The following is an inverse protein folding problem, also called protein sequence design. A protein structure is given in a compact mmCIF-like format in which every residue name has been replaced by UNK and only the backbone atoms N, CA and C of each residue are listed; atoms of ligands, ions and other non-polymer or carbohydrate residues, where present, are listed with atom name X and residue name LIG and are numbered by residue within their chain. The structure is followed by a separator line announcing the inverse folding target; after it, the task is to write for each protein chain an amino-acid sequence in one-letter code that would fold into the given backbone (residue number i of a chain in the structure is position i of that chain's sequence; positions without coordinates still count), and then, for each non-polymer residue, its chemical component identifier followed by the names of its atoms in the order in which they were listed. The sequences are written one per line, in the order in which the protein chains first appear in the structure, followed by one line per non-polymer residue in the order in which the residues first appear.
data_IF_882833609133
#
_entry.id   IF_882833609133
#
_cell.length_a   1.000
_cell.length_b   1.000
_cell.length_c   1.000
_cell.angle_alpha   90.00
_cell.angle_beta   90.00
_cell.angle_gamma   90.00
#
_symmetry.space_group_name_H-M   'P 1'
#
loop_
_entity.id
_entity.type
_entity.pdbx_description
1 polymer ?
#
# COMPACT_ATOMS: atom_id res chain seq x y z
N UNK A 1 7.98 7.89 -6.25
CA UNK A 1 6.51 8.15 -6.78
C UNK A 1 7.10 8.31 -8.23
N UNK A 2 8.35 8.24 -8.99
CA UNK A 2 9.09 8.04 -10.44
C UNK A 2 8.55 6.91 -11.35
N UNK A 3 8.93 5.66 -10.30
CA UNK A 3 8.74 4.28 -10.83
C UNK A 3 7.46 3.75 -9.66
N UNK A 4 6.89 4.07 -8.70
CA UNK A 4 5.76 3.62 -8.28
C UNK A 4 4.53 4.32 -7.60
N UNK A 5 3.53 3.77 -7.24
CA UNK A 5 2.22 5.09 -6.76
C UNK A 5 1.88 4.48 -5.15
N UNK A 6 1.22 5.50 -4.56
CA UNK A 6 1.10 4.74 -3.30
C UNK A 6 -0.59 5.42 -3.21
N UNK A 7 -1.49 4.75 -2.52
CA UNK A 7 -2.74 4.99 -2.50
C UNK A 7 -3.57 4.98 -1.18
N UNK A 8 -3.94 6.18 -0.44
CA UNK A 8 -5.01 5.39 1.11
C UNK A 8 -6.26 5.56 0.11
N UNK A 9 -6.96 4.38 0.15
CA UNK A 9 -8.50 4.47 -0.06
C UNK A 9 -9.39 3.43 0.61
N UNK A 10 -10.45 4.03 0.63
CA UNK A 10 -11.65 3.13 1.22
C UNK A 10 -11.99 2.42 0.61
N UNK A 11 -12.35 0.51 -0.13
CA UNK A 11 -13.26 0.10 -0.97
C UNK A 11 -14.73 0.13 -0.50
N UNK A 12 -15.68 0.47 -1.59
CA UNK A 12 -16.86 0.14 -1.51
C UNK A 12 -17.29 -1.54 -1.30
N UNK A 13 -16.26 -2.21 -1.77
CA UNK A 13 -17.12 -3.89 -1.63
C UNK A 13 -15.96 -5.09 -1.49
N UNK A 14 -15.93 -5.56 -1.14
CA UNK A 14 -14.86 -6.55 -0.40
C UNK A 14 -13.57 -6.84 -1.41
N UNK A 15 -14.49 -6.74 -2.93
CA UNK A 15 -13.51 -7.39 -4.13
C UNK A 15 -13.35 -5.72 -4.78
N UNK A 16 -13.61 -4.87 -4.24
CA UNK A 16 -13.33 -3.53 -5.00
C UNK A 16 -11.82 -2.88 -5.16
N UNK A 17 -11.56 -3.17 -4.18
CA UNK A 17 -9.69 -2.73 -4.50
C UNK A 17 -9.07 -3.85 -5.26
N UNK A 18 -9.43 -4.48 -5.64
CA UNK A 18 -8.35 -5.85 -6.17
C UNK A 18 -8.82 -5.67 -7.33
N UNK A 19 -10.34 -5.69 -7.88
CA UNK A 19 -10.96 -5.21 -9.28
C UNK A 19 -10.38 -4.39 -9.53
N UNK A 20 -10.21 -3.04 -9.00
CA UNK A 20 -10.42 -1.87 -9.98
C UNK A 20 -8.65 -1.32 -9.78
N UNK A 21 -7.48 -1.77 -8.84
CA UNK A 21 -6.45 -1.93 -9.41
C UNK A 21 -6.29 -2.83 -10.21
N UNK A 22 -6.67 -4.32 -10.73
CA UNK A 22 -6.07 -4.75 -11.92
C UNK A 22 -6.64 -4.61 -12.83
N UNK A 23 -7.88 -3.79 -12.92
CA UNK A 23 -7.89 -3.59 -14.12
C UNK A 23 -7.69 -2.01 -14.77
N UNK A 24 -7.50 -1.15 -13.87
CA UNK A 24 -6.54 0.09 -13.67
C UNK A 24 -5.26 -0.16 -14.17
N UNK A 25 -4.51 -0.97 -13.67
CA UNK A 25 -3.25 -1.68 -14.21
C UNK A 25 -3.29 -2.30 -15.69
N UNK A 26 -4.17 -2.92 -16.07
CA UNK A 26 -3.92 -3.57 -17.45
C UNK A 26 -4.26 -2.47 -18.46
N UNK A 27 -5.34 -2.33 -18.37
CA UNK A 27 -5.62 -0.30 -19.14
C UNK A 27 -4.45 0.24 -19.59
N UNK A 28 -3.49 0.71 -18.21
CA UNK A 28 -2.54 1.40 -18.20
C UNK A 28 -1.31 0.99 -18.49
N UNK A 29 -0.80 -0.50 -18.88
CA UNK A 29 0.36 -1.23 -19.13
C UNK A 29 -0.51 -1.19 -20.93
N UNK A 30 -1.67 -1.29 -21.27
CA UNK A 30 -1.76 -1.80 -22.83
C UNK A 30 -1.38 -0.15 -23.41
N UNK A 31 -1.93 0.55 -22.67
CA UNK A 31 -1.49 1.83 -23.43
C UNK A 31 -0.43 2.35 -23.55
N UNK A 32 0.73 1.98 -22.05
CA UNK A 32 1.84 2.23 -22.24
C UNK A 32 2.64 1.64 -23.37
N UNK A 33 2.17 0.14 -23.77
CA UNK A 33 2.89 -0.84 -24.19
C UNK A 33 3.16 -0.41 -25.75
N UNK A 34 1.30 0.22 -26.14
CA UNK A 34 1.01 0.56 -27.39
C UNK A 34 1.98 1.70 -27.76
N UNK A 35 2.26 2.69 -26.86
CA UNK A 35 2.41 4.25 -27.02
C UNK A 35 4.09 4.26 -26.89
N UNK A 36 4.86 2.83 -26.67
CA UNK A 36 6.29 2.67 -26.18
C UNK A 36 6.37 1.91 -26.90
N UNK A 37 5.67 1.26 -28.05
CA UNK A 37 6.28 0.77 -29.45
C UNK A 37 6.74 -1.16 -28.43
N UNK A 38 6.43 -1.08 -27.19
CA UNK A 38 6.68 -2.08 -26.11
C UNK A 38 6.46 -3.57 -25.73
N UNK A 39 6.98 -4.57 -25.67
CA UNK A 39 5.93 -5.55 -25.34
C UNK A 39 6.34 -5.83 -24.00
N UNK A 40 5.76 -7.22 -23.05
CA UNK A 40 5.93 -7.22 -21.94
C UNK A 40 5.13 -5.92 -20.41
N UNK A 41 6.02 -6.91 -19.42
CA UNK A 41 5.44 -6.22 -17.98
C UNK A 41 5.57 -4.59 -18.30
N UNK A 42 4.80 -4.28 -17.56
CA UNK A 42 5.03 -2.54 -17.21
C UNK A 42 4.86 -2.48 -15.27
N UNK A 43 4.21 -3.59 -14.68
CA UNK A 43 4.15 -3.40 -13.15
C UNK A 43 5.31 -4.51 -12.88
N UNK A 44 6.22 -4.34 -12.15
CA UNK A 44 6.70 -5.46 -11.01
C UNK A 44 6.16 -6.27 -10.61
N UNK A 45 4.66 -6.26 -10.20
CA UNK A 45 4.05 -7.42 -9.68
C UNK A 45 2.83 -6.62 -9.12
N UNK A 46 2.33 -7.75 -8.45
CA UNK A 46 1.15 -7.57 -7.63
C UNK A 46 1.03 -6.51 -6.14
N UNK A 47 -0.16 -5.51 -6.10
CA UNK A 47 -0.13 -4.38 -5.35
C UNK A 47 0.06 -4.98 -3.82
N UNK A 48 1.01 -4.40 -3.12
CA UNK A 48 1.00 -4.53 -1.44
C UNK A 48 0.12 -3.66 -1.15
N UNK A 49 -0.88 -4.00 0.11
CA UNK A 49 -1.82 -3.51 1.16
C UNK A 49 -2.22 -3.70 2.18
N UNK A 50 -2.23 -3.01 3.54
CA UNK A 50 -2.47 -3.12 4.61
C UNK A 50 -3.76 -2.04 5.26
N UNK A 51 -4.95 -2.88 6.03
CA UNK A 51 -5.73 -1.81 6.54
C UNK A 51 -5.10 -1.23 7.92
N UNK A 52 -5.67 0.23 7.84
CA UNK A 52 -5.04 1.19 8.56
C UNK A 52 -6.11 1.33 9.73
N UNK A 53 -5.96 1.36 11.04
CA UNK A 53 -7.02 2.38 11.93
C UNK A 53 -6.73 3.95 12.21
N UNK A 54 -7.62 4.51 12.63
CA UNK A 54 -7.86 5.88 12.36
C UNK A 54 -6.56 6.62 12.53
N UNK A 55 -5.11 5.79 13.70
CA UNK A 55 -4.54 6.96 14.04
C UNK A 55 -3.33 7.06 12.73
N UNK A 56 -3.23 5.43 12.27
CA UNK A 56 -2.38 5.43 11.43
C UNK A 56 -2.92 5.77 9.46
N UNK A 57 -3.62 5.82 9.42
CA UNK A 57 -4.57 6.81 8.45
C UNK A 57 -4.36 7.52 8.17
N UNK A 58 -4.19 9.09 9.29
CA UNK A 58 -3.68 10.49 8.96
C UNK A 58 -1.85 10.30 8.55
N UNK A 59 -1.52 8.95 9.58
CA UNK A 59 0.36 9.36 8.90
C UNK A 59 0.26 8.39 8.01
N UNK A 60 -0.29 7.63 7.22
CA UNK A 60 -0.23 6.86 6.08
C UNK A 60 -0.72 8.04 5.02
N UNK A 61 -1.47 8.81 4.92
CA UNK A 61 -1.69 9.96 4.31
C UNK A 61 -0.76 10.71 4.23
N UNK A 62 -0.06 11.35 5.33
CA UNK A 62 0.96 11.99 5.44
C UNK A 62 2.21 11.74 4.62
N UNK A 63 2.20 10.68 4.86
CA UNK A 63 3.39 10.23 4.51
C UNK A 63 3.21 9.48 2.71
N UNK A 64 2.07 9.29 2.23
CA UNK A 64 1.88 9.53 0.42
C UNK A 64 1.95 10.76 -0.10
N UNK A 65 1.73 11.63 0.96
CA UNK A 65 1.49 13.49 0.04
C UNK A 65 2.97 13.17 0.19
N UNK A 66 3.20 13.63 1.31
CA UNK A 66 5.10 13.95 1.52
C UNK A 66 6.17 13.12 0.40
N UNK A 67 6.07 11.97 0.24
CA UNK A 67 6.72 11.50 -0.38
C UNK A 67 7.38 11.88 -1.76
N UNK A 68 6.56 12.94 -2.63
CA UNK A 68 7.51 13.74 -3.33
C UNK A 68 8.41 14.41 -2.51
N UNK A 69 8.19 15.21 -1.76
CA UNK A 69 9.06 16.08 -1.12
C UNK A 69 10.40 15.17 -0.45
N UNK A 70 10.05 14.15 0.06
CA UNK A 70 11.26 13.08 0.52
C UNK A 70 11.88 12.52 -0.81
N UNK A 71 11.74 12.56 -2.11
CA UNK A 71 11.97 11.71 -2.62
C UNK A 71 13.26 13.03 -3.13
N UNK A 72 13.27 14.64 -3.24
CA UNK A 72 13.77 15.11 -3.30
C UNK A 72 12.86 16.21 -5.14
N UNK A 73 11.38 15.78 -5.52
CA UNK A 73 11.37 16.33 -6.92
C UNK A 73 10.71 17.81 -6.78
N UNK A 74 10.40 17.89 -5.01
CA UNK A 74 9.51 19.21 -5.24
C UNK A 74 10.01 19.76 -3.55
N UNK A 75 10.07 20.98 -3.11
CA UNK A 75 10.13 21.48 -1.98
C UNK A 75 9.03 21.15 -1.11
N UNK A 76 7.50 21.31 -1.48
CA UNK A 76 6.16 21.41 -0.78
C UNK A 76 5.24 20.09 -1.37
N UNK A 77 4.81 19.63 -0.19
CA UNK A 77 3.76 18.17 -0.82
C UNK A 77 2.59 19.12 -2.03
N UNK A 78 2.14 20.58 -2.26
CA UNK A 78 1.12 20.42 -2.55
C UNK A 78 1.62 20.92 -3.83
N UNK A 79 2.74 21.65 -4.21
CA UNK A 79 3.77 21.44 -5.35
C UNK A 79 3.64 20.36 -6.69
N UNK A 80 3.50 18.94 -6.02
CA UNK A 80 3.79 17.37 -6.68
C UNK A 80 2.30 17.67 -7.76
N UNK A 81 2.33 17.33 -8.92
CA UNK A 81 1.15 17.81 -9.50
C UNK A 81 0.77 16.59 -9.22
N UNK A 82 1.00 15.22 -9.14
CA UNK A 82 0.86 13.63 -9.55
C UNK A 82 0.09 13.63 -8.07
N UNK A 83 0.23 14.35 -7.19
CA UNK A 83 -0.67 13.95 -5.39
C UNK A 83 -1.65 14.51 -5.62
N UNK A 84 -2.27 13.76 -4.45
CA UNK A 84 -3.75 14.86 -3.41
C UNK A 84 -3.74 16.09 -2.90
N UNK A 85 -2.05 16.24 -2.46
CA UNK A 85 -2.31 17.46 -1.55
C UNK A 85 -2.26 18.76 -2.37
N UNK A 86 -1.97 18.75 -3.31
CA UNK A 86 -2.71 19.89 -4.01
C UNK A 86 -4.30 20.39 -3.58
N UNK A 87 -4.89 19.35 -4.56
CA UNK A 87 -6.23 19.40 -3.50
C UNK A 87 -6.92 19.38 -2.18
N UNK A 88 -6.51 18.77 -1.57
CA UNK A 88 -6.95 19.19 0.16
C UNK A 88 -5.69 20.39 0.88
N UNK A 89 -4.93 20.75 -0.03
CA UNK A 89 -5.22 22.12 0.50
C UNK A 89 -5.78 23.62 -0.31
N UNK A 90 -6.80 23.23 -0.73
CA UNK A 90 -7.69 23.51 -1.68
C UNK A 90 -7.21 24.81 -2.90
N UNK A 91 -6.07 24.38 -3.43
CA UNK A 91 -5.47 24.87 -4.56
C UNK A 91 -5.60 24.54 -5.69
N UNK A 92 -6.66 22.98 -6.34
CA UNK A 92 -7.62 22.59 -7.22
C UNK A 92 -8.60 21.59 -6.98
N UNK A 93 -9.44 21.50 -7.36
CA UNK A 93 -10.31 20.47 -7.81
C UNK A 93 -9.66 18.70 -7.94
N UNK A 94 -10.36 18.10 -7.57
CA UNK A 94 -10.03 16.39 -8.06
C UNK A 94 -11.16 15.66 -7.62
N UNK A 95 -11.37 15.25 -8.88
CA UNK A 95 -12.89 14.21 -9.14
C UNK A 95 -12.27 12.62 -8.80
N UNK A 96 -11.27 11.96 -8.56
CA UNK A 96 -11.28 11.16 -7.89
C UNK A 96 -10.72 11.32 -6.48
N UNK A 97 -10.95 12.49 -5.58
CA UNK A 97 -11.13 12.32 -4.54
C UNK A 97 -12.97 12.10 -4.05
N UNK A 98 -12.59 11.26 -2.72
CA UNK A 98 -13.96 11.22 -1.60
C UNK A 98 -14.57 12.68 -1.45
N UNK A 99 -15.91 12.99 -1.33
CA UNK A 99 -16.58 14.13 -1.29
C UNK A 99 -16.41 13.81 0.42
N UNK A 100 -15.87 12.94 1.17
CA UNK A 100 -16.30 12.65 2.22
C UNK A 100 -14.95 12.84 3.19
N UNK A 101 -13.90 13.04 2.01
CA UNK A 101 -12.58 12.35 2.90
C UNK A 101 -11.98 13.88 2.60
N UNK A 102 -10.95 14.63 3.70
CA UNK A 102 -11.12 14.66 4.93
C UNK A 102 -12.38 14.97 5.64
N UNK A 103 -12.43 14.29 6.80
CA UNK A 103 -13.94 14.80 7.60
C UNK A 103 -13.41 16.47 8.12
N UNK A 104 -14.58 17.36 7.20
CA UNK A 104 -13.97 18.47 8.02
C UNK A 104 -13.59 18.86 9.50
N UNK A 105 -12.36 19.69 9.46
CA UNK A 105 -12.22 20.15 10.65
C UNK A 105 -10.99 19.27 11.28
N UNK A 106 -10.81 17.89 11.15
CA UNK A 106 -10.01 17.22 11.41
C UNK A 106 -8.57 17.89 10.89
N UNK A 107 -8.55 18.66 9.93
CA UNK A 107 -6.80 18.89 9.39
C UNK A 107 -7.27 20.73 8.90
N UNK A 108 -7.06 21.64 9.84
CA UNK A 108 -7.34 22.75 9.47
C UNK A 108 -6.42 23.55 8.95
N UNK A 109 -5.13 23.18 8.76
CA UNK A 109 -4.64 23.92 7.86
C UNK A 109 -3.67 22.63 6.56
N UNK A 110 -3.66 22.07 6.00
CA UNK A 110 -3.20 20.91 5.45
C UNK A 110 -1.50 20.97 4.72
N UNK A 111 -1.42 22.13 4.57
CA UNK A 111 -0.14 22.51 3.77
C UNK A 111 0.88 22.67 5.74
N UNK A 112 0.49 23.37 6.18
CA UNK A 112 0.93 23.33 7.47
C UNK A 112 1.07 21.83 7.75
N UNK A 113 -0.02 21.35 8.21
CA UNK A 113 0.14 20.29 8.79
C UNK A 113 1.32 18.64 7.63
N UNK A 114 0.73 19.22 6.03
CA UNK A 114 2.26 18.65 6.01
C UNK A 114 3.38 18.96 5.61
N UNK A 115 3.57 20.28 6.16
CA UNK A 115 5.20 21.13 6.32
C UNK A 115 5.84 20.41 7.56
N UNK A 116 4.71 20.17 8.43
CA UNK A 116 5.27 19.01 9.91
C UNK A 116 6.39 17.71 9.86
N UNK A 117 7.26 17.48 10.32
CA UNK A 117 8.28 16.45 10.16
C UNK A 117 6.96 14.84 10.32
N UNK A 118 7.26 14.19 9.42
CA UNK A 118 6.74 12.53 9.73
C UNK A 118 7.44 11.76 11.15
N UNK A 119 6.86 10.94 11.91
CA UNK A 119 7.28 10.30 12.80
C UNK A 119 7.89 8.96 12.14
N UNK A 120 9.17 9.17 12.28
CA UNK A 120 10.08 8.04 11.46
C UNK A 120 9.35 6.27 11.62
N UNK A 121 9.51 6.34 13.16
CA UNK A 121 8.89 4.90 13.86
C UNK A 121 7.18 4.43 12.99
N UNK A 122 6.66 5.23 12.69
CA UNK A 122 5.15 5.35 12.19
C UNK A 122 5.27 5.29 10.54
N UNK A 123 5.86 5.52 9.91
CA UNK A 123 6.43 5.84 8.59
C UNK A 123 7.19 3.89 8.49
N UNK A 124 8.16 4.11 9.50
CA UNK A 124 8.78 2.50 9.01
C UNK A 124 7.89 1.30 9.11
N UNK A 125 6.93 1.57 10.16
CA UNK A 125 5.64 0.45 10.23
C UNK A 125 4.47 0.47 9.35
N UNK A 126 4.21 1.37 9.02
CA UNK A 126 3.49 1.60 7.50
C UNK A 126 4.30 0.70 6.46
N UNK A 127 5.07 0.94 6.41
CA UNK A 127 5.93 0.50 5.05
C UNK A 127 6.24 -0.69 5.40
N UNK A 128 6.75 -1.51 6.24
CA UNK A 128 6.89 -2.82 6.95
C UNK A 128 5.18 -3.52 6.82
N UNK A 129 4.06 -3.02 7.13
CA UNK A 129 2.85 -3.88 7.44
C UNK A 129 2.46 -3.83 6.47
N UNK A 130 2.44 -2.71 4.95
CA UNK A 130 1.86 -2.90 3.99
C UNK A 130 3.01 -3.67 3.19
N UNK A 131 4.03 -3.65 3.22
CA UNK A 131 5.05 -5.00 2.30
C UNK A 131 4.84 -6.62 3.33
N UNK A 132 4.10 -6.39 4.02
CA UNK A 132 3.53 -8.14 4.53
C UNK A 132 1.98 -8.47 4.60
N UNK A 133 1.43 -7.21 4.01
CA UNK A 133 0.17 -7.35 3.94
C UNK A 133 -0.83 -7.70 5.53
N UNK A 134 -0.39 -6.86 6.55
CA UNK A 134 -0.79 -7.19 7.95
C UNK A 134 -1.40 -6.07 8.13
N UNK A 135 -2.39 -5.97 9.32
CA UNK A 135 -2.90 -4.83 9.70
C UNK A 135 -2.08 -4.00 10.26
N UNK A 136 -1.65 -2.81 9.86
CA UNK A 136 -1.34 -1.29 10.55
C UNK A 136 -2.14 -0.65 11.61
N UNK A 137 -1.53 -1.22 12.65
CA UNK A 137 -2.52 -0.40 13.79
C UNK A 137 -2.74 -0.36 15.53
N UNK A 138 -3.18 -0.41 16.45
CA UNK A 138 -3.08 -0.71 17.89
C UNK A 138 -3.26 -1.95 17.94
N UNK A 139 -3.20 -2.89 19.35
CA UNK A 139 -3.23 -3.91 19.86
C UNK A 139 -5.14 -4.05 19.67
N UNK A 140 -5.63 -2.81 19.60
CA UNK A 140 -7.38 -2.79 20.35
C UNK A 140 -7.74 -3.34 18.50
N UNK A 141 -7.12 -2.46 17.81
CA UNK A 141 -7.62 -2.77 16.32
C UNK A 141 -7.08 -4.00 15.59
N UNK A 142 -5.93 -5.00 15.88
CA UNK A 142 -5.62 -6.21 15.55
C UNK A 142 -7.02 -7.34 16.12
N UNK A 143 -7.24 -6.73 17.81
CA UNK A 143 -7.66 -7.75 18.36
C UNK A 143 -9.33 -7.77 17.35
N UNK A 144 -9.56 -6.72 17.15
CA UNK A 144 -10.89 -6.50 16.48
C UNK A 144 -10.98 -6.86 15.22
N UNK A 145 -9.86 -7.17 14.66
CA UNK A 145 -9.67 -7.87 13.16
C UNK A 145 -9.60 -9.01 13.45
N UNK A 146 -8.82 -10.16 14.42
CA UNK A 146 -8.94 -11.43 14.58
C UNK A 146 -10.32 -11.70 15.16
N UNK A 147 -10.92 -11.17 16.17
CA UNK A 147 -12.23 -11.68 16.17
C UNK A 147 -13.04 -11.51 14.67
N UNK A 148 -12.91 -10.73 14.09
CA UNK A 148 -14.00 -10.70 12.60
C UNK A 148 -13.54 -12.01 11.99
N UNK A 149 -12.43 -11.94 11.46
CA UNK A 149 -11.56 -12.87 10.56
C UNK A 149 -11.90 -14.30 11.22
N UNK A 150 -11.36 -14.41 12.45
CA UNK A 150 -11.33 -15.74 13.38
C UNK A 150 -10.10 -16.27 12.67
N UNK A 151 -9.15 -15.53 13.00
CA UNK A 151 -7.42 -15.81 12.31
C UNK A 151 -6.84 -14.93 13.63
N UNK A 152 -5.36 -15.51 13.40
CA UNK A 152 -4.23 -14.61 13.54
C UNK A 152 -3.94 -13.49 12.49
N UNK A 153 -3.92 -12.48 12.58
CA UNK A 153 -2.90 -11.18 11.90
C UNK A 153 -1.68 -11.23 12.29
N UNK A 154 -1.64 -11.34 13.41
CA UNK A 154 -0.13 -10.88 14.65
C UNK A 154 0.87 -11.42 13.49
N UNK A 155 2.23 -11.57 13.37
CA UNK A 155 3.70 -12.06 13.49
C UNK A 155 3.49 -13.07 14.03
N UNK A 156 3.18 -14.48 12.92
CA UNK A 156 3.66 -15.68 14.19
C UNK A 156 5.34 -16.12 14.26
N UNK A 157 6.23 -17.20 14.89
CA UNK A 157 7.21 -17.74 14.85
C UNK A 157 7.10 -18.36 13.55
N UNK A 158 7.85 -18.18 12.17
CA UNK A 158 8.40 -18.56 11.03
C UNK A 158 7.54 -20.51 11.25
N UNK A 159 7.32 -21.08 10.62
CA UNK A 159 6.94 -22.51 10.79
C UNK A 159 8.15 -23.26 10.48
N UNK A 160 8.56 -24.53 11.08
CA UNK A 160 9.51 -25.22 10.93
C UNK A 160 10.03 -25.46 9.12
N UNK A 161 10.86 -25.85 8.97
CA UNK A 161 11.18 -25.73 7.39
C UNK A 161 10.81 -27.80 7.18
N UNK A 162 10.11 -27.83 6.05
CA UNK A 162 9.32 -29.12 5.54
C UNK A 162 10.88 -29.92 5.66
N UNK A 163 10.43 -30.95 5.88
CA UNK A 163 11.65 -32.11 6.34
C UNK A 163 11.42 -32.43 4.37
N UNK A 164 12.68 -32.11 4.10
CA UNK A 164 12.88 -33.13 2.50
C UNK A 164 12.68 -34.70 2.94
N UNK A 165 11.46 -34.69 1.96
CA UNK A 165 10.90 -36.48 1.49
C UNK A 165 12.14 -36.80 0.72
N UNK A 166 13.22 -37.26 1.37
CA UNK A 166 14.63 -38.57 0.87
C UNK A 166 13.60 -39.52 0.31
N UNK A 167 13.27 -39.57 -0.69
CA UNK A 167 13.39 -41.02 -1.25
C UNK A 167 13.85 -41.78 -1.01
N UNK A 168 14.09 -42.59 0.08
CA UNK A 168 14.84 -43.68 0.06
C UNK A 168 14.07 -45.16 -0.66
N UNK A 169 14.88 -45.26 -1.77
CA UNK A 169 15.74 -46.74 -1.91
C UNK A 169 15.98 -46.79 -3.61
N UNK A 170 17.19 -46.45 -4.25
CA UNK A 170 17.60 -47.06 -4.94
C UNK A 170 17.83 -48.66 -4.37
N UNK A 171 18.00 -49.72 -5.43
CA UNK A 171 18.75 -50.89 -5.07
C UNK A 171 17.84 -52.03 -4.72
N UNK A 172 17.60 -52.76 -5.68
CA UNK A 172 17.59 -54.18 -5.53
C UNK A 172 18.57 -54.74 -6.78
N UNK A 173 19.89 -55.43 -6.12
CA UNK A 173 21.17 -55.26 -7.36
C UNK A 173 21.01 -56.80 -7.68
N UNK A 174 21.56 -56.69 -8.48
CA UNK A 174 22.30 -57.82 -9.13
C UNK A 174 21.92 -59.42 -9.63
N UNK A 175 22.77 -59.69 -11.10
CA UNK A 175 22.64 -60.89 -11.61
C UNK A 175 21.60 -61.72 -12.12
N UNK A 176 21.20 -62.17 -12.89
CA UNK A 176 22.60 -62.75 -14.49
C UNK A 176 21.40 -62.72 -15.75
#
# INVERSE_FOLDING_TARGET
MTNHIHLVAVPKEEHSLGHGLRDTHTVYAMYFNSRTALSGHVWQGRYYSCPLDDAHLWAAVRYVERNPVKAGLVERAEDYRWSSAAAHCGLRSDALLSVEFPPQGVIEDWSTWLAQPEEEGLVARIRKETSTGRPCGDAAFLDQIEAQLKRSVRPQKRGPKPKRITELNASQTTSM
#
